data_IF_675022693409
#
_entry.id   IF_675022693409
#
_cell.length_a   1.000
_cell.length_b   1.000
_cell.length_c   1.000
_cell.angle_alpha   90.00
_cell.angle_beta   90.00
_cell.angle_gamma   90.00
#
_symmetry.space_group_name_H-M   'P 1'
#
loop_
_entity.id
_entity.type
_entity.pdbx_description
1 polymer ?
#
# COMPACT_ATOMS: atom_id res chain seq x y z
N UNK A 1 22.63 -52.22 16.00
CA UNK A 1 21.88 -51.32 15.26
C UNK A 1 20.97 -50.08 16.05
N UNK A 2 21.76 -48.51 15.43
CA UNK A 2 21.47 -47.76 16.75
C UNK A 2 20.74 -46.94 16.21
N UNK A 3 19.11 -47.30 16.66
CA UNK A 3 18.19 -46.20 16.27
C UNK A 3 18.46 -44.96 16.71
N UNK A 4 19.57 -43.80 16.15
CA UNK A 4 19.05 -42.54 16.16
C UNK A 4 17.52 -42.17 16.07
N UNK A 5 16.98 -41.55 17.27
CA UNK A 5 15.71 -40.73 17.56
C UNK A 5 16.08 -39.27 17.41
N UNK A 6 15.81 -38.97 15.95
CA UNK A 6 15.52 -37.88 15.41
C UNK A 6 14.68 -36.92 16.17
N UNK A 7 15.51 -35.96 17.03
CA UNK A 7 14.53 -34.61 18.15
C UNK A 7 13.74 -34.03 17.19
N UNK A 8 12.24 -33.59 17.12
CA UNK A 8 11.43 -32.73 16.41
C UNK A 8 12.37 -31.10 16.20
N UNK A 9 12.36 -31.13 14.93
CA UNK A 9 13.20 -29.52 14.32
C UNK A 9 12.11 -28.25 15.38
N UNK A 10 12.67 -27.67 15.85
CA UNK A 10 12.73 -26.49 16.26
C UNK A 10 11.86 -25.84 15.48
N UNK A 11 10.89 -24.88 16.01
CA UNK A 11 10.26 -23.78 14.62
C UNK A 11 11.40 -23.01 13.98
N UNK A 12 11.90 -23.04 14.78
CA UNK A 12 13.29 -21.89 14.41
C UNK A 12 13.99 -22.47 12.90
N UNK A 13 14.61 -23.63 13.52
CA UNK A 13 15.32 -24.61 12.42
C UNK A 13 15.25 -24.58 11.07
N UNK A 14 13.62 -25.26 11.20
CA UNK A 14 12.27 -25.02 10.34
C UNK A 14 12.12 -23.81 9.69
N UNK A 15 12.35 -22.92 10.09
CA UNK A 15 12.23 -21.90 9.58
C UNK A 15 13.33 -21.56 8.51
N UNK A 16 14.94 -21.33 8.98
CA UNK A 16 16.04 -21.42 8.40
C UNK A 16 16.16 -22.08 7.44
N UNK A 17 15.77 -23.30 7.65
CA UNK A 17 15.81 -24.27 6.26
C UNK A 17 15.02 -23.91 5.31
N UNK A 18 13.24 -23.35 5.19
CA UNK A 18 12.16 -23.07 4.53
C UNK A 18 13.43 -21.52 3.86
N UNK A 19 13.64 -20.44 4.90
CA UNK A 19 14.79 -19.34 4.45
C UNK A 19 15.38 -19.69 2.86
N UNK A 20 16.54 -20.76 3.30
CA UNK A 20 17.51 -20.88 2.39
C UNK A 20 16.93 -22.17 1.24
N UNK A 21 15.61 -22.70 1.70
CA UNK A 21 15.02 -23.78 0.13
C UNK A 21 14.41 -22.88 -0.71
N UNK A 22 13.97 -21.55 -0.08
CA UNK A 22 13.18 -20.51 -1.17
C UNK A 22 14.13 -19.07 -1.23
N UNK A 23 14.63 -19.00 -1.82
CA UNK A 23 15.71 -18.10 -2.00
C UNK A 23 14.76 -16.38 -2.54
N UNK A 24 13.62 -17.00 -3.21
CA UNK A 24 13.20 -16.33 -4.34
C UNK A 24 12.24 -15.46 -2.89
N UNK A 25 11.20 -16.23 -1.71
CA UNK A 25 10.58 -15.05 -0.90
C UNK A 25 11.34 -14.28 -0.11
N UNK A 26 12.55 -14.83 0.14
CA UNK A 26 13.60 -13.95 1.46
C UNK A 26 13.92 -12.85 0.31
N UNK A 27 14.19 -12.91 -1.28
CA UNK A 27 14.31 -11.72 -2.05
C UNK A 27 13.18 -10.23 -1.94
N UNK A 28 11.63 -11.78 -2.13
CA UNK A 28 10.66 -10.66 -2.21
C UNK A 28 10.54 -9.91 -1.04
N UNK A 29 10.53 -10.14 -0.29
CA UNK A 29 10.12 -9.95 1.21
C UNK A 29 11.17 -8.19 1.40
N UNK A 30 12.58 -8.68 1.19
CA UNK A 30 13.51 -7.71 1.37
C UNK A 30 13.26 -6.72 0.54
N UNK A 31 12.96 -6.74 -0.69
CA UNK A 31 12.20 -6.15 -1.85
C UNK A 31 11.03 -5.09 -1.54
N UNK A 32 10.04 -5.72 -0.85
CA UNK A 32 8.88 -5.29 -0.04
C UNK A 32 9.06 -4.17 0.99
N UNK A 33 9.61 -4.53 1.88
CA UNK A 33 10.73 -4.00 3.29
C UNK A 33 11.01 -2.72 2.63
N UNK A 34 11.96 -3.07 1.95
CA UNK A 34 12.88 -1.83 1.19
C UNK A 34 12.17 -0.59 0.56
N UNK A 35 11.06 -1.15 -0.37
CA UNK A 35 10.27 -0.18 -0.67
C UNK A 35 9.66 0.64 -0.12
N UNK A 36 8.82 -0.25 1.07
CA UNK A 36 7.83 0.72 1.90
C UNK A 36 9.02 1.38 2.75
N UNK A 37 10.64 0.71 2.92
CA UNK A 37 11.19 2.18 3.67
C UNK A 37 11.85 3.08 2.99
N UNK A 38 12.01 3.34 1.50
CA UNK A 38 11.87 4.04 0.63
C UNK A 38 10.90 4.79 0.53
N UNK A 39 9.53 4.65 0.38
CA UNK A 39 8.11 5.30 -0.10
C UNK A 39 7.85 6.29 1.22
N UNK A 40 8.28 5.82 2.68
CA UNK A 40 8.12 6.22 3.92
C UNK A 40 8.73 7.55 4.57
N UNK A 41 10.23 7.07 4.62
CA UNK A 41 11.05 7.71 5.19
C UNK A 41 11.34 9.20 4.32
N UNK A 42 11.54 8.95 3.16
CA UNK A 42 11.79 10.87 2.46
C UNK A 42 10.87 11.43 2.76
N UNK A 43 9.69 10.77 2.28
CA UNK A 43 8.61 11.18 2.55
C UNK A 43 7.85 12.01 3.60
N UNK A 44 8.18 11.13 5.19
CA UNK A 44 7.43 11.15 6.34
C UNK A 44 7.62 13.03 6.66
N UNK A 45 8.82 13.83 6.55
CA UNK A 45 8.78 15.05 6.69
C UNK A 45 8.46 16.07 6.20
N UNK A 46 7.71 15.72 4.92
CA UNK A 46 7.05 16.47 4.34
C UNK A 46 5.30 16.45 4.31
N UNK A 47 5.08 14.98 5.03
CA UNK A 47 3.52 14.53 5.08
C UNK A 47 3.21 15.44 5.96
N UNK A 48 3.96 15.34 7.29
CA UNK A 48 3.37 15.56 8.73
C UNK A 48 3.75 17.18 9.25
N UNK A 49 3.46 18.07 8.19
CA UNK A 49 4.42 19.47 8.60
C UNK A 49 3.73 20.13 9.88
N UNK A 50 3.64 20.91 10.20
CA UNK A 50 2.72 21.81 11.71
C UNK A 50 1.65 20.78 12.32
N UNK A 51 1.98 19.64 12.58
CA UNK A 51 0.88 18.63 13.03
C UNK A 51 -0.71 18.43 11.89
N UNK A 52 -0.45 19.02 10.50
CA UNK A 52 -1.26 18.82 9.33
C UNK A 52 -0.66 17.89 8.66
N UNK A 53 -1.70 17.41 7.69
CA UNK A 53 -1.25 16.05 6.94
C UNK A 53 -1.21 16.81 5.20
N UNK A 54 -0.26 16.99 4.53
CA UNK A 54 0.12 17.62 3.22
C UNK A 54 0.15 16.03 2.26
N UNK A 55 -1.09 16.23 1.32
CA UNK A 55 -0.79 14.98 -0.01
C UNK A 55 -0.08 15.71 -1.06
N UNK A 56 0.76 14.63 -1.56
CA UNK A 56 2.03 15.07 -2.45
C UNK A 56 1.15 14.89 -3.81
N UNK A 57 0.36 14.06 -3.82
CA UNK A 57 -0.36 13.79 -5.27
C UNK A 57 -0.88 15.23 -5.90
N UNK A 58 -0.71 16.31 -5.28
CA UNK A 58 -1.28 17.46 -5.71
C UNK A 58 -3.12 17.78 -5.21
N UNK A 59 -3.83 17.82 -6.32
CA UNK A 59 -5.22 18.33 -6.03
C UNK A 59 -6.28 17.72 -5.53
N UNK A 60 -5.84 16.02 -6.78
CA UNK A 60 -7.09 15.11 -6.72
C UNK A 60 -6.92 14.42 -5.45
N UNK A 61 -5.71 14.36 -4.57
CA UNK A 61 -5.88 13.18 -3.50
C UNK A 61 -6.63 14.40 -2.09
N UNK A 62 -6.80 15.37 -1.82
CA UNK A 62 -7.93 16.09 -1.00
C UNK A 62 -9.15 15.68 -1.58
N UNK A 63 -9.54 15.77 -3.06
CA UNK A 63 -10.75 15.55 -3.69
C UNK A 63 -11.41 13.85 -2.87
N UNK A 64 -10.34 13.04 -3.44
CA UNK A 64 -10.30 11.47 -2.74
C UNK A 64 -11.12 11.61 -0.84
N UNK A 65 -10.11 12.23 -0.29
CA UNK A 65 -10.26 12.15 0.92
C UNK A 65 -11.46 12.87 1.34
N UNK A 66 -11.80 14.26 0.64
CA UNK A 66 -12.77 14.90 0.63
C UNK A 66 -14.43 13.60 0.50
N UNK A 67 -13.92 13.00 -0.25
CA UNK A 67 -14.87 12.14 -0.45
C UNK A 67 -15.57 11.05 -0.05
N UNK A 68 -14.17 10.41 0.84
CA UNK A 68 -14.04 9.32 2.22
C UNK A 68 -14.98 9.83 3.30
N UNK A 69 -14.25 11.18 3.64
CA UNK A 69 -14.84 11.78 5.05
C UNK A 69 -16.12 12.07 4.63
N UNK A 70 -16.63 12.45 3.33
CA UNK A 70 -17.88 12.74 3.52
C UNK A 70 -19.24 11.44 3.45
N UNK A 71 -18.10 10.23 3.00
CA UNK A 71 -19.00 8.79 2.85
C UNK A 71 -19.12 8.11 4.24
N UNK A 72 -18.39 8.79 5.39
CA UNK A 72 -17.95 8.52 6.64
C UNK A 72 -19.00 9.08 7.52
N UNK A 73 -19.34 10.55 7.23
CA UNK A 73 -19.97 11.37 7.97
C UNK A 73 -21.78 11.04 7.76
N UNK A 74 -22.12 10.85 6.26
CA UNK A 74 -23.10 10.67 5.58
C UNK A 74 -23.91 9.72 5.38
N UNK A 75 -23.04 8.81 5.40
CA UNK A 75 -23.16 7.26 4.73
C UNK A 75 -23.90 7.39 3.35
N UNK A 76 -23.98 8.15 2.75
CA UNK A 76 -24.21 8.34 1.17
C UNK A 76 -22.79 8.68 0.37
N UNK A 77 -22.63 8.13 -0.99
CA UNK A 77 -21.43 8.55 -1.77
C UNK A 77 -22.10 9.94 -2.02
N UNK A 78 -21.10 10.52 -2.67
CA UNK A 78 -20.59 12.40 -3.12
C UNK A 78 -20.85 12.01 -4.67
N UNK A 79 -22.04 12.10 -4.70
CA UNK A 79 -22.36 11.62 -6.28
C UNK A 79 -22.27 13.41 -7.36
N UNK A 80 -23.03 14.44 -6.23
CA UNK A 80 -22.98 15.90 -7.22
C UNK A 80 -22.07 16.71 -5.74
N UNK A 81 -21.10 17.52 -6.31
CA UNK A 81 -20.45 18.50 -6.07
C UNK A 81 -20.44 19.52 -6.10
N UNK A 82 -21.10 20.68 -5.22
CA UNK A 82 -21.41 22.12 -5.73
C UNK A 82 -19.86 22.89 -5.40
N UNK A 83 -19.47 22.62 -4.11
CA UNK A 83 -17.84 23.06 -4.17
C UNK A 83 -16.47 23.03 -5.23
N UNK A 84 -16.91 22.62 -6.15
CA UNK A 84 -16.36 22.27 -7.41
C UNK A 84 -17.10 22.99 -9.03
N UNK A 85 -16.81 23.86 -9.62
CA UNK A 85 -17.26 24.21 -10.48
C UNK A 85 -18.28 25.68 -10.40
N UNK A 86 -17.86 26.02 -9.38
CA UNK A 86 -19.22 27.48 -8.99
C UNK A 86 -19.14 28.02 -10.17
N UNK A 87 -21.08 28.68 -10.30
CA UNK A 87 -21.49 28.01 -9.14
C UNK A 87 -22.72 27.56 -9.57
N UNK A 88 -22.61 26.34 -10.55
CA UNK A 88 -23.23 25.13 -11.14
C UNK A 88 -22.84 23.75 -10.38
N UNK A 89 -22.00 23.33 -9.56
CA UNK A 89 -21.64 22.12 -9.47
C UNK A 89 -20.47 21.15 -10.85
N UNK A 90 -20.35 20.25 -10.03
CA UNK A 90 -20.43 19.03 -11.07
C UNK A 90 -20.49 17.70 -10.08
N UNK A 91 -20.71 16.67 -11.12
CA UNK A 91 -20.59 15.09 -11.01
C UNK A 91 -19.58 14.97 -10.50
N UNK A 92 -19.03 13.90 -9.31
CA UNK A 92 -18.18 13.50 -8.60
C UNK A 92 -17.45 12.29 -10.15
N UNK A 93 -16.51 12.27 -10.55
CA UNK A 93 -15.86 10.85 -11.43
C UNK A 93 -15.07 10.04 -10.61
N UNK A 94 -15.01 10.57 -9.46
CA UNK A 94 -14.34 9.33 -8.71
C UNK A 94 -14.39 7.75 -8.37
N UNK A 95 -14.21 7.14 -8.92
CA UNK A 95 -14.34 5.43 -8.86
C UNK A 95 -14.76 5.31 -7.06
N UNK A 96 -15.46 4.86 -6.54
CA UNK A 96 -15.85 4.51 -5.07
C UNK A 96 -14.94 3.42 -4.57
N UNK A 97 -14.47 2.59 -5.32
CA UNK A 97 -13.67 1.24 -5.11
C UNK A 97 -12.07 1.55 -3.95
N UNK A 98 -11.61 2.18 -4.35
CA UNK A 98 -10.51 2.27 -3.57
C UNK A 98 -11.21 3.28 -1.96
N UNK A 99 -11.85 3.64 -2.22
CA UNK A 99 -12.66 4.74 -0.63
C UNK A 99 -13.51 3.70 -0.31
N UNK A 100 -14.24 2.76 -0.73
CA UNK A 100 -14.86 1.89 0.13
C UNK A 100 -13.66 1.03 0.80
N UNK A 101 -12.45 0.74 0.30
CA UNK A 101 -11.66 -0.05 0.87
C UNK A 101 -11.17 0.50 2.21
N UNK A 102 -10.64 1.78 2.03
CA UNK A 102 -10.71 2.79 3.11
C UNK A 102 -11.13 2.74 4.20
N UNK A 103 -12.55 2.86 3.99
CA UNK A 103 -13.89 3.02 4.68
C UNK A 103 -14.02 1.37 5.69
N UNK A 104 -13.75 0.50 4.80
CA UNK A 104 -13.55 -0.80 5.46
C UNK A 104 -12.49 -1.35 6.33
N UNK A 105 -11.13 -0.81 5.98
CA UNK A 105 -9.95 -0.45 7.06
C UNK A 105 -10.15 0.62 8.19
N UNK A 106 -11.36 1.74 7.94
CA UNK A 106 -11.51 2.72 8.81
C UNK A 106 -12.38 1.70 10.16
N UNK A 107 -13.89 0.83 9.56
CA UNK A 107 -14.59 0.40 10.43
C UNK A 107 -14.06 -0.75 11.32
N UNK A 108 -13.02 -1.63 10.23
CA UNK A 108 -12.08 -2.55 11.25
C UNK A 108 -11.13 -2.16 12.20
N UNK A 109 -10.38 -0.95 11.97
CA UNK A 109 -9.62 0.31 13.51
C UNK A 109 -10.24 0.58 14.45
N UNK A 110 -11.71 0.87 14.00
CA UNK A 110 -12.83 1.31 15.03
C UNK A 110 -12.68 1.17 16.32
N UNK A 111 -12.36 -0.44 16.55
CA UNK A 111 -12.40 -0.60 17.90
C UNK A 111 -11.26 -0.16 18.49
N UNK A 112 -9.94 -0.07 17.89
CA UNK A 112 -8.94 0.44 18.85
C UNK A 112 -8.51 1.96 18.12
N UNK A 113 -8.94 2.75 18.06
CA UNK A 113 -8.84 3.86 17.50
C UNK A 113 -10.02 4.61 17.08
N UNK A 114 -10.04 5.96 16.82
CA UNK A 114 -10.71 6.82 16.08
C UNK A 114 -10.96 6.29 14.43
N UNK A 115 -11.98 6.27 14.12
CA UNK A 115 -12.10 5.60 12.71
C UNK A 115 -11.72 6.58 11.56
N UNK A 116 -12.01 8.22 11.70
CA UNK A 116 -11.38 9.22 10.79
C UNK A 116 -10.17 9.07 11.11
N UNK A 117 -9.46 9.59 12.21
CA UNK A 117 -8.05 8.94 11.85
C UNK A 117 -7.53 8.01 11.29
N UNK A 118 -7.93 6.89 11.74
CA UNK A 118 -7.30 5.45 11.12
C UNK A 118 -7.42 5.67 9.40
N UNK A 119 -8.79 6.25 9.21
CA UNK A 119 -8.80 6.22 7.64
C UNK A 119 -7.73 7.57 7.01
N UNK A 120 -7.54 8.61 7.62
CA UNK A 120 -6.84 9.05 7.30
C UNK A 120 -5.03 8.85 7.31
N UNK A 121 -4.41 8.35 8.15
CA UNK A 121 -3.44 7.60 8.59
C UNK A 121 -3.39 6.33 6.97
N UNK A 122 -4.35 5.63 7.04
CA UNK A 122 -4.52 4.75 5.94
C UNK A 122 -4.27 5.23 4.90
N UNK A 123 -5.28 6.38 4.46
CA UNK A 123 -5.14 6.97 3.09
C UNK A 123 -3.49 7.70 2.14
N UNK A 124 -3.15 8.32 3.56
CA UNK A 124 -1.55 8.38 3.43
C UNK A 124 -0.72 7.19 3.16
N UNK A 125 -0.92 5.90 3.23
CA UNK A 125 -0.01 5.11 3.38
C UNK A 125 -0.47 4.25 2.40
N UNK A 126 -1.60 4.28 1.78
CA UNK A 126 -2.21 3.31 0.81
C UNK A 126 -1.63 3.01 -0.54
N UNK A 127 -0.86 3.89 -1.10
CA UNK A 127 -0.17 4.42 -2.64
C UNK A 127 1.09 3.28 -2.45
N UNK A 128 1.79 3.78 -1.14
CA UNK A 128 3.00 2.75 -0.81
C UNK A 128 2.81 1.97 -0.69
N UNK A 129 1.78 1.08 0.05
CA UNK A 129 1.41 -0.11 0.10
C UNK A 129 1.11 -1.26 -0.79
N UNK A 130 0.56 -0.30 -1.87
CA UNK A 130 -0.51 -1.12 -3.16
C UNK A 130 1.28 -0.90 -3.87
N UNK A 131 2.03 0.03 -3.99
CA UNK A 131 3.30 0.21 -4.69
C UNK A 131 4.08 -0.83 -3.87
N UNK A 132 4.04 -1.32 -3.18
CA UNK A 132 5.16 -2.26 -2.46
C UNK A 132 4.57 -3.72 -3.19
N UNK A 133 3.05 -4.14 -2.89
CA UNK A 133 2.45 -5.06 -3.15
C UNK A 133 2.40 -5.98 -4.54
N UNK A 134 2.40 -4.61 -5.56
CA UNK A 134 2.96 -4.88 -7.02
C UNK A 134 4.34 -5.63 -7.13
N UNK A 135 5.34 -5.63 -6.38
CA UNK A 135 6.61 -6.68 -6.83
C UNK A 135 6.55 -7.79 -6.75
N UNK A 136 4.61 -8.54 -6.18
CA UNK A 136 4.52 -9.72 -6.18
C UNK A 136 4.06 -10.01 -7.63
N UNK A 137 3.43 -9.41 -7.99
CA UNK A 137 2.90 -10.11 -9.28
C UNK A 137 3.58 -9.55 -10.45
N UNK A 138 4.16 -8.70 -10.28
CA UNK A 138 5.36 -8.32 -11.64
C UNK A 138 6.54 -9.99 -11.07
N UNK A 139 6.50 -10.44 -10.06
CA UNK A 139 7.61 -11.06 -9.92
C UNK A 139 6.61 -12.67 -10.73
N UNK A 140 5.74 -12.98 -10.26
CA UNK A 140 4.75 -13.58 -10.56
C UNK A 140 4.63 -13.86 -12.33
N UNK A 141 4.21 -12.84 -13.01
CA UNK A 141 4.45 -12.56 -14.44
C UNK A 141 5.62 -12.98 -14.55
N UNK A 142 6.81 -12.55 -14.66
CA UNK A 142 7.76 -12.77 -15.12
C UNK A 142 8.65 -14.09 -15.03
N UNK A 143 8.30 -14.57 -13.79
CA UNK A 143 8.82 -15.69 -13.15
C UNK A 143 7.98 -16.86 -14.51
N UNK A 144 6.72 -16.68 -14.40
CA UNK A 144 5.96 -17.81 -15.59
C UNK A 144 6.48 -17.58 -16.75
N UNK A 145 6.86 -16.69 -17.32
CA UNK A 145 6.95 -16.36 -18.78
C UNK A 145 8.71 -16.50 -19.15
N UNK A 146 9.71 -16.08 -18.21
CA UNK A 146 10.89 -15.99 -18.38
C UNK A 146 11.48 -17.46 -17.53
N UNK A 147 10.71 -17.28 -16.69
CA UNK A 147 11.78 -18.40 -15.47
C UNK A 147 12.03 -17.67 -14.51
N UNK A 148 12.67 -18.80 -13.14
CA UNK A 148 13.02 -18.02 -11.63
C UNK A 148 13.82 -16.55 -11.59
N UNK A 149 14.70 -16.49 -12.45
CA UNK A 149 16.55 -16.00 -12.41
C UNK A 149 15.35 -14.89 -13.21
N UNK A 150 14.65 -14.44 -14.25
CA UNK A 150 14.47 -13.77 -15.18
C UNK A 150 13.50 -13.14 -13.90
N UNK A 151 12.05 -13.60 -13.45
CA UNK A 151 11.48 -12.91 -12.05
C UNK A 151 11.98 -12.04 -10.86
N UNK A 152 12.83 -13.13 -10.53
CA UNK A 152 13.62 -11.86 -9.90
C UNK A 152 14.66 -10.78 -10.03
N UNK A 153 15.08 -10.87 -11.11
CA UNK A 153 15.40 -9.12 -11.81
C UNK A 153 14.24 -8.79 -12.02
N UNK A 154 13.09 -9.31 -12.46
CA UNK A 154 12.11 -7.99 -12.99
C UNK A 154 11.33 -7.70 -11.47
N UNK A 155 11.36 -8.30 -10.78
CA UNK A 155 10.79 -7.79 -8.98
C UNK A 155 12.12 -6.92 -9.01
N UNK A 156 13.04 -7.01 -8.91
CA UNK A 156 14.57 -5.96 -8.33
C UNK A 156 14.03 -4.55 -9.24
N UNK A 157 14.08 -4.42 -10.84
CA UNK A 157 13.82 -3.89 -11.60
C UNK A 157 12.55 -3.16 -11.55
N UNK A 158 11.88 -3.49 -11.23
CA UNK A 158 10.24 -3.14 -10.56
C UNK A 158 10.84 -1.70 -9.72
N UNK A 159 10.94 -2.54 -8.53
CA UNK A 159 10.88 -2.07 -6.74
C UNK A 159 12.15 -0.88 -7.23
N UNK A 160 13.07 -0.85 -7.93
CA UNK A 160 13.74 0.56 -8.23
C UNK A 160 13.62 1.90 -8.97
N UNK A 161 12.42 1.26 -10.08
CA UNK A 161 11.39 1.95 -11.02
C UNK A 161 10.95 3.36 -10.50
N UNK A 162 11.90 4.67 -10.60
CA UNK A 162 11.39 5.55 -10.20
C UNK A 162 9.99 6.00 -10.27
N UNK A 163 9.18 5.67 -11.62
CA UNK A 163 8.12 5.76 -11.71
C UNK A 163 7.23 5.14 -10.61
N UNK A 164 7.58 4.16 -10.25
CA UNK A 164 6.55 2.92 -9.40
C UNK A 164 7.04 3.83 -8.11
N UNK A 165 7.94 4.59 -7.41
CA UNK A 165 8.32 5.04 -6.49
C UNK A 165 7.68 6.46 -6.23
N UNK A 166 7.39 6.98 -6.98
CA UNK A 166 7.02 8.74 -7.38
C UNK A 166 5.26 8.47 -7.43
N UNK A 167 4.76 7.40 -8.27
CA UNK A 167 3.10 7.49 -7.67
C UNK A 167 2.87 6.21 -6.19
N UNK A 168 3.69 5.92 -5.91
CA UNK A 168 3.66 4.87 -4.62
C UNK A 168 4.32 5.12 -3.47
N UNK A 169 4.43 6.93 -3.14
CA UNK A 169 5.21 7.53 -2.00
C UNK A 169 4.13 7.13 -1.36
N UNK A 170 4.33 7.63 0.62
CA UNK A 170 3.76 8.47 1.35
C UNK A 170 3.05 9.53 1.00
N UNK A 171 1.84 9.86 1.38
CA UNK A 171 1.25 10.58 0.88
C UNK A 171 0.34 11.50 -0.39
N UNK A 172 0.91 10.42 -1.58
CA UNK A 172 0.56 10.54 -2.62
C UNK A 172 -1.09 10.46 -2.96
N UNK A 173 -1.82 9.49 -2.17
CA UNK A 173 -3.21 9.97 -2.19
C UNK A 173 -3.70 10.03 -3.21
N UNK A 174 -3.32 9.24 -4.44
CA UNK A 174 -4.08 9.55 -5.73
C UNK A 174 -4.70 8.61 -6.36
N UNK A 175 -5.22 7.37 -5.76
CA UNK A 175 -6.00 5.99 -6.00
C UNK A 175 -6.72 6.15 -7.25
N UNK A 176 -5.25 5.74 -8.89
CA UNK A 176 -5.76 5.32 -9.85
C UNK A 176 -5.63 4.23 -9.86
#
# INVERSE_FOLDING_TARGET
MSTTTDLPETITQRFKTFLRETPEFSLLVILVLSYLFLANYFAWSATFVGGMQNFSGGSDPYYNFKSIIYFITTKHWMVYDTSINYPIGTYNPRNPFFHILLVYVGVLGSPFYNMTKIVELSFLEFDAVFGALLIIPVYLMTKEVFGRKAGMLGAILYTLMPSNLSSGILSDGRMH
#
